data_IF_407343098275
#
_entry.id   IF_407343098275
#
_cell.length_a   1.000
_cell.length_b   1.000
_cell.length_c   1.000
_cell.angle_alpha   90.00
_cell.angle_beta   90.00
_cell.angle_gamma   90.00
#
_symmetry.space_group_name_H-M   'P 1'
#
loop_
_entity.id
_entity.type
_entity.pdbx_description
1 polymer ?
#
# COMPACT_ATOMS: atom_id res chain seq x y z
N UNK A 1 -7.43 18.58 7.10
CA UNK A 1 -7.65 17.07 7.12
C UNK A 1 -6.43 16.84 6.79
N UNK A 2 -6.00 15.70 7.55
CA UNK A 2 -4.37 15.15 7.70
C UNK A 2 -3.88 13.51 7.51
N UNK A 3 -3.86 13.47 6.02
CA UNK A 3 -3.43 12.34 5.32
C UNK A 3 -1.80 12.13 6.72
N UNK A 4 -1.89 11.15 7.08
CA UNK A 4 -1.27 10.55 8.13
C UNK A 4 -0.20 9.52 7.49
N UNK A 5 1.25 10.10 7.29
CA UNK A 5 2.61 9.05 6.18
C UNK A 5 3.11 8.43 7.01
N UNK A 6 4.27 7.67 7.10
CA UNK A 6 5.26 7.46 7.80
C UNK A 6 6.14 6.34 6.80
N UNK A 7 7.37 6.03 6.94
CA UNK A 7 7.87 5.40 6.02
C UNK A 7 8.49 4.87 7.35
N UNK A 8 8.98 3.04 7.47
CA UNK A 8 9.60 2.42 8.01
C UNK A 8 10.76 1.34 7.44
N UNK A 9 11.71 1.18 8.40
CA UNK A 9 12.52 -0.18 7.58
C UNK A 9 13.81 0.84 7.33
N UNK A 10 14.58 0.47 6.62
CA UNK A 10 16.10 0.57 5.68
C UNK A 10 15.66 1.04 5.05
N UNK A 11 16.56 1.56 4.60
CA UNK A 11 16.63 2.49 2.95
C UNK A 11 17.51 1.45 1.67
N UNK A 12 16.51 0.65 1.40
CA UNK A 12 17.21 -0.21 0.07
C UNK A 12 17.23 0.32 -1.14
N UNK A 13 18.76 -0.22 -1.56
CA UNK A 13 19.62 0.49 -2.62
C UNK A 13 18.54 0.06 -4.17
N UNK A 14 17.60 0.44 -4.79
CA UNK A 14 17.13 0.22 -5.49
C UNK A 14 16.72 0.68 -6.53
N UNK A 15 17.47 -0.69 -7.51
CA UNK A 15 18.02 -0.79 -8.93
C UNK A 15 16.46 -0.68 -9.85
N UNK A 16 15.31 -0.13 -9.59
CA UNK A 16 14.10 0.23 -9.76
C UNK A 16 13.19 -1.02 -9.93
N UNK A 17 13.38 -2.24 -9.48
CA UNK A 17 13.07 -3.38 -9.11
C UNK A 17 12.28 -3.68 -7.61
N UNK A 18 12.78 -3.06 -6.28
CA UNK A 18 12.20 -3.08 -5.71
C UNK A 18 10.88 -1.78 -5.78
N UNK A 19 11.28 -0.41 -6.29
CA UNK A 19 10.12 0.19 -6.76
C UNK A 19 8.80 -0.04 -7.51
N UNK A 20 9.20 -0.90 -8.14
CA UNK A 20 8.69 -1.33 -9.09
C UNK A 20 7.56 -2.88 -8.40
N UNK A 21 8.39 -3.19 -7.52
CA UNK A 21 6.98 -3.92 -6.63
C UNK A 21 6.27 -3.90 -5.48
N UNK A 22 6.97 -2.61 -4.96
CA UNK A 22 6.19 -1.72 -4.04
C UNK A 22 4.57 -1.22 -5.09
N UNK A 23 5.11 -0.51 -6.34
CA UNK A 23 3.89 -0.08 -7.16
C UNK A 23 2.75 -0.87 -7.36
N UNK A 24 3.64 -1.92 -7.79
CA UNK A 24 2.75 -3.42 -8.22
C UNK A 24 1.86 -3.87 -6.92
N UNK A 25 2.59 -3.97 -6.03
CA UNK A 25 1.29 -4.40 -5.00
C UNK A 25 0.23 -3.61 -4.07
N UNK A 26 0.80 -2.23 -4.26
CA UNK A 26 -0.39 -0.99 -3.58
C UNK A 26 -1.03 -1.09 -4.73
N UNK A 27 -0.87 -1.13 -6.38
CA UNK A 27 -2.23 -1.37 -7.33
C UNK A 27 -3.02 -2.20 -7.12
N UNK A 28 -2.67 -3.35 -6.97
CA UNK A 28 -3.46 -4.77 -6.56
C UNK A 28 -4.27 -4.64 -5.22
N UNK A 29 -3.51 -4.16 -4.62
CA UNK A 29 -4.39 -3.71 -3.19
C UNK A 29 -5.43 -2.59 -3.47
N UNK A 30 -5.20 -1.75 -4.28
CA UNK A 30 -6.07 -0.46 -4.40
C UNK A 30 -7.38 -1.30 -5.66
N UNK A 31 -7.22 -2.29 -6.10
CA UNK A 31 -7.64 -2.88 -7.05
C UNK A 31 -8.93 -3.64 -6.88
N UNK A 32 -8.22 -5.05 -5.41
CA UNK A 32 -8.54 -6.07 -5.09
C UNK A 32 -9.18 -5.35 -3.73
N UNK A 33 -8.61 -4.62 -3.13
CA UNK A 33 -9.64 -4.52 -1.26
C UNK A 33 -11.16 -4.05 -2.12
N UNK A 34 -11.08 -2.95 -2.35
CA UNK A 34 -12.77 -2.67 -2.38
C UNK A 34 -13.66 -3.73 -3.04
N UNK A 35 -13.37 -4.42 -4.03
CA UNK A 35 -14.33 -5.96 -4.27
C UNK A 35 -14.74 -7.15 -3.22
N UNK A 36 -13.96 -6.54 -2.43
CA UNK A 36 -13.81 -7.47 -1.23
C UNK A 36 -15.18 -7.27 0.29
N UNK A 37 -15.90 -8.14 0.22
CA UNK A 37 -16.40 -7.89 1.45
C UNK A 37 -15.46 -7.55 3.16
N UNK A 38 -14.83 -7.44 3.40
CA UNK A 38 -13.83 -7.69 4.12
C UNK A 38 -12.87 -5.98 4.24
N UNK A 39 -13.50 -5.45 5.95
CA UNK A 39 -12.66 -4.21 5.58
C UNK A 39 -11.13 -4.16 5.89
N UNK A 40 -10.53 -5.83 5.88
CA UNK A 40 -9.10 -5.75 5.61
C UNK A 40 -8.39 -6.70 4.38
N UNK A 41 -7.54 -6.02 3.84
CA UNK A 41 -7.33 -7.14 2.33
C UNK A 41 -5.62 -7.16 2.22
N UNK A 42 -5.43 -7.97 2.35
CA UNK A 42 -3.31 -8.72 2.30
C UNK A 42 -3.37 -9.56 1.49
N UNK A 43 -2.60 -8.79 0.45
CA UNK A 43 -1.70 -9.39 -0.86
C UNK A 43 -0.66 -9.05 -0.58
N UNK A 44 0.31 -10.37 -1.12
CA UNK A 44 1.65 -10.62 -0.84
C UNK A 44 1.78 -10.81 -2.14
N UNK A 45 3.16 -9.46 -2.77
CA UNK A 45 3.89 -9.99 -4.21
C UNK A 45 4.87 -10.54 -3.42
N UNK A 46 5.16 -11.92 -4.26
CA UNK A 46 6.38 -12.55 -4.28
C UNK A 46 7.60 -11.80 -4.88
N UNK A 47 8.03 -11.03 -4.22
CA UNK A 47 9.47 -10.39 -5.02
C UNK A 47 10.33 -11.00 -5.67
N UNK A 48 10.56 -10.99 -6.91
CA UNK A 48 12.05 -12.18 -7.37
C UNK A 48 13.15 -11.93 -7.00
N UNK A 49 13.93 -12.21 -6.37
CA UNK A 49 15.91 -11.94 -6.37
C UNK A 49 15.73 -11.06 -4.94
N UNK A 50 17.10 -10.10 -5.40
CA UNK A 50 17.06 -9.97 -4.09
C UNK A 50 16.80 -8.70 -3.29
N UNK A 51 15.80 -8.40 -3.80
CA UNK A 51 14.71 -7.02 -3.32
C UNK A 51 14.04 -7.76 -2.42
N UNK A 52 13.82 -9.06 -2.14
CA UNK A 52 12.97 -10.20 -0.94
C UNK A 52 11.30 -9.67 -1.55
N UNK A 53 10.62 -10.30 -0.63
CA UNK A 53 9.55 -10.52 -0.89
C UNK A 53 8.80 -9.09 -0.69
N UNK A 54 7.56 -8.40 -1.09
CA UNK A 54 6.94 -7.08 -1.01
C UNK A 54 5.56 -7.70 -0.16
N UNK A 55 5.31 -7.44 1.15
CA UNK A 55 4.25 -7.66 1.90
C UNK A 55 3.22 -6.16 1.47
N UNK A 56 1.76 -6.17 1.09
CA UNK A 56 1.11 -5.03 1.63
C UNK A 56 -0.22 -5.37 2.16
N UNK A 57 -0.90 -4.56 2.75
CA UNK A 57 -1.99 -4.50 3.53
C UNK A 57 -3.12 -3.64 3.15
N UNK A 58 -4.11 -3.25 2.83
CA UNK A 58 -4.80 -2.23 2.52
C UNK A 58 -6.56 -2.85 3.25
N UNK A 59 -6.96 -1.14 3.91
CA UNK A 59 -8.20 -1.27 5.10
C UNK A 59 -9.16 -0.23 4.35
N UNK A 60 -10.26 -0.90 4.55
CA UNK A 60 -11.22 0.43 3.77
C UNK A 60 -12.24 0.09 5.32
N UNK A 61 -12.23 1.11 5.57
CA UNK A 61 -14.06 1.04 7.14
C UNK A 61 -15.60 0.92 6.54
N UNK A 62 -15.22 1.14 5.39
CA UNK A 62 -16.67 1.31 4.46
C UNK A 62 -16.49 -0.19 3.70
N UNK A 63 -17.01 -1.38 4.01
CA UNK A 63 -17.16 -2.46 2.96
C UNK A 63 -18.34 -2.17 1.97
N UNK A 64 -19.40 -1.21 2.47
CA UNK A 64 -20.33 -1.23 1.69
C UNK A 64 -20.19 0.24 0.45
N UNK A 65 -19.27 1.27 0.15
CA UNK A 65 -19.35 1.94 -0.86
C UNK A 65 -18.00 1.21 -1.43
N UNK A 66 -17.67 0.55 -2.54
CA UNK A 66 -16.56 0.02 -2.95
C UNK A 66 -16.37 1.50 -3.73
N UNK A 67 -16.63 2.27 -4.09
CA UNK A 67 -15.86 3.66 -4.94
C UNK A 67 -15.51 4.44 -3.89
N UNK A 68 -15.69 4.79 -2.83
CA UNK A 68 -15.34 5.40 -1.62
C UNK A 68 -14.19 4.65 -1.55
N UNK A 69 -13.91 3.28 -1.29
CA UNK A 69 -12.90 2.87 -0.96
C UNK A 69 -11.77 2.71 -2.12
N UNK A 70 -12.22 2.39 -3.63
CA UNK A 70 -11.26 2.17 -4.61
C UNK A 70 -10.40 3.68 -4.57
N UNK A 71 -11.19 4.82 -4.08
CA UNK A 71 -11.12 6.49 -4.70
C UNK A 71 -9.98 6.69 -3.66
N UNK A 72 -9.71 6.14 -2.22
CA UNK A 72 -9.46 6.79 -1.01
C UNK A 72 -8.10 5.91 -0.84
N UNK A 73 -8.07 4.75 -1.54
CA UNK A 73 -6.51 3.63 -1.85
C UNK A 73 -6.05 4.13 -3.04
N UNK A 74 -6.62 4.63 -3.93
CA UNK A 74 -5.85 4.78 -5.29
C UNK A 74 -4.91 6.29 -4.95
N UNK A 75 -5.28 7.56 -4.08
CA UNK A 75 -4.71 8.76 -3.37
C UNK A 75 -4.08 8.01 -2.22
N UNK A 76 -4.07 7.26 -1.66
CA UNK A 76 -3.20 6.55 -0.27
C UNK A 76 -1.82 5.80 -1.68
N UNK A 77 -2.31 4.94 -2.66
CA UNK A 77 -0.82 4.43 -3.17
C UNK A 77 -0.06 5.35 -3.83
N UNK A 78 -0.48 6.89 -4.13
CA UNK A 78 0.26 7.64 -4.85
C UNK A 78 1.48 7.99 -3.97
N UNK A 79 0.74 8.51 -2.38
CA UNK A 79 1.28 9.14 -1.57
C UNK A 79 2.63 8.09 -0.59
N UNK A 80 1.96 6.85 -0.58
CA UNK A 80 2.75 6.20 0.24
C UNK A 80 4.23 5.63 -0.85
N UNK A 81 3.61 5.77 -2.36
CA UNK A 81 4.76 5.53 -3.17
C UNK A 81 5.94 6.32 -3.68
N UNK A 82 5.65 7.69 -3.78
CA UNK A 82 5.91 8.85 -3.51
C UNK A 82 7.11 9.35 -2.71
N UNK A 83 6.44 8.46 -1.22
CA UNK A 83 7.17 9.04 0.14
C UNK A 83 7.93 7.89 0.28
N UNK A 84 7.53 6.96 0.69
CA UNK A 84 8.25 5.42 0.98
C UNK A 84 9.51 4.64 -0.17
N UNK A 85 8.81 4.63 -1.05
CA UNK A 85 9.31 3.45 -2.35
C UNK A 85 11.06 3.62 -2.44
N UNK A 86 11.59 3.87 -1.59
CA UNK A 86 12.88 3.63 -1.59
C UNK A 86 13.00 3.23 0.22
N UNK A 87 12.60 2.75 1.16
CA UNK A 87 12.12 2.15 2.24
C UNK A 87 12.02 0.48 2.28
N UNK A 88 12.46 0.03 3.28
CA UNK A 88 11.68 -1.19 3.07
C UNK A 88 10.37 -1.58 3.49
N UNK A 89 9.88 -0.40 4.11
CA UNK A 89 8.33 -0.32 4.39
C UNK A 89 7.86 1.34 4.50
N UNK A 90 6.71 1.39 4.72
CA UNK A 90 5.51 2.43 4.46
C UNK A 90 3.95 1.87 4.83
N UNK A 91 3.62 3.10 5.56
CA UNK A 91 2.11 3.20 5.96
C UNK A 91 1.76 4.70 5.11
N UNK A 92 0.45 4.50 5.27
CA UNK A 92 -0.32 5.64 5.29
C UNK A 92 -1.87 5.56 5.35
N UNK A 93 -2.49 6.42 5.97
CA UNK A 93 -3.99 6.31 5.96
C UNK A 93 -4.44 7.98 6.11
N UNK A 94 -5.96 7.39 5.59
CA UNK A 94 -6.95 8.66 5.73
C UNK A 94 -7.65 8.51 6.50
N UNK A 95 -7.69 9.33 7.45
CA UNK A 95 -9.09 9.65 8.86
C UNK A 95 -10.40 9.86 8.35
N UNK A 96 -10.32 10.75 7.40
CA UNK A 96 -12.06 11.59 6.64
C UNK A 96 -12.40 10.03 6.04
N UNK A 97 -11.79 9.27 5.17
CA UNK A 97 -12.44 8.12 4.61
C UNK A 97 -11.92 6.98 4.93
N UNK A 98 -11.44 6.68 6.03
CA UNK A 98 -11.19 5.96 7.09
C UNK A 98 -10.30 4.47 6.13
N UNK A 99 -9.27 4.78 5.28
CA UNK A 99 -8.66 3.34 4.45
C UNK A 99 -7.06 3.92 5.23
N UNK A 100 -6.73 2.95 4.82
CA UNK A 100 -5.46 2.91 4.75
C UNK A 100 -4.59 1.68 4.18
N UNK A 101 -3.51 2.31 3.81
CA UNK A 101 -2.71 1.67 3.02
C UNK A 101 -1.06 1.30 3.60
N UNK A 102 -0.48 0.29 3.45
CA UNK A 102 0.94 -0.12 3.80
C UNK A 102 1.92 -1.41 3.07
N UNK A 103 3.17 -1.43 3.49
CA UNK A 103 4.16 -2.57 2.48
C UNK A 103 4.86 -2.45 3.33
N UNK A 104 5.47 -3.65 3.13
CA UNK A 104 6.61 -4.13 4.01
C UNK A 104 7.77 -5.07 3.15
N UNK A 105 8.86 -4.66 3.28
CA UNK A 105 9.86 -5.94 2.55
C UNK A 105 10.79 -6.61 3.90
N UNK A 106 10.69 -7.88 3.98
CA UNK A 106 11.27 -8.26 5.37
C UNK A 106 12.50 -9.08 4.84
#
# INVERSE_FOLDING_TARGET
MGDTGSCTGVEISDDGTHSAYVAHVLSELATVTPTKPRLEDITTFPGNGASGSVVGVATCSDPNDPELCASCLSGLEHLIFGSCSSRAGGYVGNDSDACTMGFATP
#
